data_IF_800522838821
#
_entry.id   IF_800522838821
#
_cell.length_a   1.000
_cell.length_b   1.000
_cell.length_c   1.000
_cell.angle_alpha   90.00
_cell.angle_beta   90.00
_cell.angle_gamma   90.00
#
_symmetry.space_group_name_H-M   'P 1'
#
loop_
_entity.id
_entity.type
_entity.pdbx_description
1 polymer ?
#
# COMPACT_ATOMS: atom_id res chain seq x y z
N UNK A 1 88.01 -3.38 -1.94
CA UNK A 1 86.99 -4.12 -2.51
C UNK A 1 85.91 -4.03 -2.30
N UNK A 2 84.69 -3.87 -3.61
CA UNK A 2 83.63 -4.16 -2.98
C UNK A 2 82.94 -5.16 -2.90
N UNK A 3 82.09 -5.39 -1.71
CA UNK A 3 81.42 -6.85 -1.63
C UNK A 3 80.24 -7.25 -2.38
N UNK A 4 80.48 -8.38 -3.49
CA UNK A 4 79.38 -8.71 -4.18
C UNK A 4 78.06 -8.71 -3.33
N UNK A 5 77.01 -8.15 -3.26
CA UNK A 5 75.96 -8.57 -2.96
C UNK A 5 75.56 -9.92 -3.57
N UNK A 6 75.35 -10.84 -2.70
CA UNK A 6 74.43 -12.21 -3.55
C UNK A 6 72.99 -12.27 -3.88
N UNK A 7 72.67 -12.96 -4.13
CA UNK A 7 71.27 -12.73 -4.06
C UNK A 7 70.32 -14.35 -2.75
N UNK A 8 69.10 -14.83 -2.62
CA UNK A 8 68.78 -15.30 -1.74
C UNK A 8 69.73 -16.68 -1.53
N UNK A 9 70.13 -17.50 -3.50
CA UNK A 9 70.27 -18.48 -3.67
C UNK A 9 72.42 -18.39 -2.98
N UNK A 10 72.49 -17.69 -2.94
CA UNK A 10 74.47 -17.27 -2.82
C UNK A 10 74.99 -16.95 -4.57
N UNK A 11 74.71 -16.99 -5.56
CA UNK A 11 74.53 -16.07 -6.61
C UNK A 11 75.01 -14.88 -6.77
N UNK A 12 75.48 -14.25 -7.70
CA UNK A 12 75.87 -12.77 -7.81
C UNK A 12 74.90 -12.16 -8.18
N UNK A 13 73.97 -11.40 -7.81
CA UNK A 13 72.49 -10.39 -7.98
C UNK A 13 72.74 -9.84 -9.71
N UNK A 14 72.00 -9.85 -10.82
CA UNK A 14 71.89 -9.34 -11.72
C UNK A 14 71.85 -7.32 -11.12
N UNK A 15 72.44 -6.76 -11.84
CA UNK A 15 71.70 -5.17 -11.23
C UNK A 15 70.42 -5.15 -11.32
N UNK A 16 69.53 -5.45 -11.97
CA UNK A 16 67.84 -5.31 -12.08
C UNK A 16 67.86 -6.10 -11.46
N UNK A 17 68.02 -7.26 -10.41
CA UNK A 17 67.21 -7.80 -9.28
C UNK A 17 67.61 -7.34 -7.83
N UNK A 18 68.71 -6.63 -8.16
CA UNK A 18 69.53 -5.52 -6.84
C UNK A 18 68.21 -4.32 -6.89
N UNK A 19 68.06 -3.65 -7.64
CA UNK A 19 67.09 -2.22 -7.93
C UNK A 19 65.92 -2.82 -7.61
N UNK A 20 65.04 -4.00 -7.97
CA UNK A 20 63.52 -4.74 -7.43
C UNK A 20 63.71 -5.26 -6.05
N UNK A 21 64.70 -5.47 -5.55
CA UNK A 21 65.09 -5.83 -4.15
C UNK A 21 64.72 -4.52 -3.34
N UNK A 22 65.91 -3.44 -3.92
CA UNK A 22 65.75 -2.53 -3.17
C UNK A 22 64.13 -1.73 -2.74
N UNK A 23 63.96 -1.40 -4.23
CA UNK A 23 62.49 -0.90 -4.71
C UNK A 23 61.54 -1.81 -3.43
N UNK A 24 61.20 -3.18 -3.62
CA UNK A 24 60.80 -3.83 -2.52
C UNK A 24 61.32 -3.41 -0.98
N UNK A 25 62.25 -3.39 -0.87
CA UNK A 25 62.96 -2.98 0.93
C UNK A 25 62.58 -1.35 1.02
N UNK A 26 62.48 -0.44 0.11
CA UNK A 26 61.86 0.83 0.14
C UNK A 26 60.42 1.16 0.63
N UNK A 27 59.59 -0.34 -0.42
CA UNK A 27 57.94 0.14 -0.13
C UNK A 27 57.85 -0.61 1.20
N UNK A 28 58.35 -1.59 1.55
CA UNK A 28 58.21 -2.33 2.75
C UNK A 28 58.36 -2.06 4.05
N UNK A 29 59.45 -1.05 3.73
CA UNK A 29 60.17 0.13 4.72
C UNK A 29 59.21 1.11 5.12
N UNK A 30 58.45 1.71 4.13
CA UNK A 30 57.84 3.07 3.84
C UNK A 30 56.28 2.20 4.94
N UNK A 31 55.73 0.99 4.50
CA UNK A 31 54.93 0.56 5.09
C UNK A 31 55.20 0.02 6.52
N UNK A 32 56.05 -0.15 6.92
CA UNK A 32 56.65 -0.26 8.13
C UNK A 32 57.09 0.63 9.05
N UNK A 33 57.24 2.08 8.61
CA UNK A 33 57.42 3.60 9.07
C UNK A 33 56.35 4.08 9.07
N UNK A 34 55.04 3.58 8.80
CA UNK A 34 53.76 4.35 8.56
C UNK A 34 52.94 3.68 9.80
N UNK A 35 53.44 2.14 10.21
CA UNK A 35 52.48 1.41 11.52
C UNK A 35 52.88 1.57 12.59
N UNK A 36 53.07 3.08 13.01
CA UNK A 36 52.89 3.52 14.39
C UNK A 36 52.22 2.62 14.99
N UNK A 37 52.29 2.40 16.41
CA UNK A 37 51.14 1.83 17.35
C UNK A 37 49.74 2.77 17.50
N UNK A 38 50.33 3.85 17.52
CA UNK A 38 48.97 5.00 17.27
C UNK A 38 48.37 4.99 16.09
N UNK A 39 48.75 4.60 15.22
CA UNK A 39 48.25 4.62 13.67
C UNK A 39 47.40 3.87 13.26
N UNK A 40 47.76 2.46 13.94
CA UNK A 40 46.77 1.33 13.90
C UNK A 40 45.74 1.12 15.35
N UNK A 41 45.83 2.05 16.16
CA UNK A 41 44.43 2.58 16.87
C UNK A 41 43.54 3.31 16.22
N UNK A 42 44.30 4.44 15.77
CA UNK A 42 43.20 5.09 14.60
C UNK A 42 42.27 4.57 13.56
N UNK A 43 43.20 3.48 12.91
CA UNK A 43 42.33 3.02 11.67
C UNK A 43 41.89 1.45 12.42
N UNK A 44 41.81 1.64 13.28
CA UNK A 44 40.67 0.50 14.34
C UNK A 44 39.21 1.19 14.67
N UNK A 45 39.61 1.77 15.28
CA UNK A 45 39.04 3.11 15.37
C UNK A 45 37.94 3.97 14.49
N UNK A 46 38.59 3.94 13.41
CA UNK A 46 37.67 4.11 11.95
C UNK A 46 37.19 3.17 11.37
N UNK A 47 37.34 2.01 11.36
CA UNK A 47 36.76 0.83 11.15
C UNK A 47 35.80 0.34 12.29
N UNK A 48 36.30 0.51 13.29
CA UNK A 48 34.45 0.51 14.64
C UNK A 48 34.06 1.21 14.28
N UNK A 49 34.15 2.75 14.22
CA UNK A 49 32.81 3.42 13.99
C UNK A 49 32.42 3.89 12.60
N UNK A 50 32.44 3.16 11.88
CA UNK A 50 31.96 3.07 10.31
C UNK A 50 30.95 2.01 10.48
N UNK A 51 31.63 1.24 11.69
CA UNK A 51 30.66 -0.38 11.44
C UNK A 51 29.53 -0.30 12.78
N UNK A 52 29.97 0.56 14.16
CA UNK A 52 29.05 0.89 14.39
C UNK A 52 27.99 1.96 14.07
N UNK A 53 28.03 2.75 13.13
CA UNK A 53 27.06 3.36 12.80
C UNK A 53 26.04 2.54 11.78
N UNK A 54 26.68 1.88 10.88
CA UNK A 54 26.04 1.01 10.38
C UNK A 54 25.09 0.11 11.39
N UNK A 55 25.60 -0.58 12.18
CA UNK A 55 24.63 -1.19 13.19
C UNK A 55 23.68 -0.34 13.63
N UNK A 56 24.02 0.42 14.30
CA UNK A 56 22.76 1.48 14.48
C UNK A 56 21.70 1.97 13.83
N UNK A 57 22.05 2.05 12.66
CA UNK A 57 20.98 2.62 11.89
C UNK A 57 20.08 1.24 11.22
N UNK A 58 21.09 0.19 11.02
CA UNK A 58 20.14 -0.90 10.57
C UNK A 58 19.26 -1.55 11.94
N UNK A 59 19.82 -1.39 13.27
CA UNK A 59 19.03 -1.67 14.60
C UNK A 59 17.33 -0.42 14.66
N UNK A 60 17.66 0.76 14.33
CA UNK A 60 16.82 1.83 14.48
C UNK A 60 15.63 1.39 13.19
N UNK A 61 16.11 1.00 11.87
CA UNK A 61 14.90 0.63 10.89
C UNK A 61 14.57 -0.80 11.13
N UNK A 62 14.74 -1.44 11.66
CA UNK A 62 14.42 -2.79 12.64
C UNK A 62 13.48 -2.42 13.55
N UNK A 63 13.62 -1.63 14.51
CA UNK A 63 13.08 -1.20 15.61
C UNK A 63 11.93 -0.28 14.96
N UNK A 64 12.04 0.11 13.99
CA UNK A 64 11.01 1.49 13.57
C UNK A 64 10.05 0.32 12.70
N UNK A 65 10.37 -0.66 12.12
CA UNK A 65 9.51 -1.31 11.24
C UNK A 65 8.84 -2.17 12.28
N UNK A 66 9.23 -2.83 13.50
CA UNK A 66 8.60 -3.75 14.39
C UNK A 66 7.48 -2.35 15.25
N UNK A 67 7.62 -1.63 15.58
CA UNK A 67 6.82 -0.51 16.29
C UNK A 67 5.68 -0.45 15.35
N UNK A 68 5.96 -0.06 14.12
CA UNK A 68 5.00 0.48 12.98
C UNK A 68 4.31 -0.91 12.97
N UNK A 69 4.43 -2.17 12.48
CA UNK A 69 4.03 -3.87 12.50
C UNK A 69 2.59 -3.71 14.06
N UNK A 70 3.84 -3.55 14.84
CA UNK A 70 2.54 -3.58 16.34
C UNK A 70 1.36 -2.89 16.50
N UNK A 71 2.03 -1.59 16.22
CA UNK A 71 1.20 -0.41 16.33
C UNK A 71 -0.81 -0.83 15.20
N UNK A 72 -0.03 -1.02 14.10
CA UNK A 72 -1.30 -1.81 12.51
C UNK A 72 -1.99 -3.01 13.82
N UNK A 73 -1.00 -3.73 14.07
CA UNK A 73 -1.81 -5.02 15.09
C UNK A 73 -2.67 -4.74 15.55
N UNK A 74 -2.13 -3.73 16.63
CA UNK A 74 -2.72 -3.32 17.56
C UNK A 74 -4.43 -2.98 17.52
N UNK A 75 -4.28 -2.16 16.04
CA UNK A 75 -5.31 -1.02 15.56
C UNK A 75 -6.51 -1.87 15.28
N UNK A 76 -5.91 -2.98 14.32
CA UNK A 76 -6.64 -4.35 13.44
C UNK A 76 -7.65 -5.16 14.98
N UNK A 77 -6.87 -5.65 15.94
CA UNK A 77 -7.20 -6.05 17.06
C UNK A 77 -8.43 -5.49 17.89
N UNK A 78 -8.00 -3.96 17.83
CA UNK A 78 -9.23 -3.32 18.51
C UNK A 78 -10.69 -3.22 17.81
N UNK A 79 -10.39 -2.68 16.68
CA UNK A 79 -11.26 -2.62 15.24
C UNK A 79 -12.22 -4.30 15.16
N UNK A 80 -11.37 -5.33 15.19
CA UNK A 80 -12.22 -6.74 14.79
C UNK A 80 -12.72 -6.95 15.80
N UNK A 81 -12.23 -6.64 17.45
CA UNK A 81 -13.45 -7.40 18.42
C UNK A 81 -14.03 -6.34 18.78
N UNK A 82 -14.59 -4.94 18.94
CA UNK A 82 -15.76 -4.00 18.16
C UNK A 82 -16.24 -4.71 17.80
N UNK A 83 -16.43 -5.19 16.21
CA UNK A 83 -16.82 -5.27 15.41
C UNK A 83 -17.42 -6.51 15.62
N UNK A 84 -16.74 -7.46 16.04
CA UNK A 84 -17.62 -9.05 16.78
C UNK A 84 -18.55 -8.79 17.62
N UNK A 85 -18.18 -7.47 18.75
CA UNK A 85 -19.57 -7.34 19.76
C UNK A 85 -20.45 -6.69 18.92
N UNK A 86 -19.98 -5.86 18.50
CA UNK A 86 -21.57 -4.98 17.30
C UNK A 86 -22.25 -5.79 16.46
N UNK A 87 -21.79 -7.11 15.75
CA UNK A 87 -22.50 -8.08 14.99
C UNK A 87 -22.99 -9.09 15.86
N UNK A 88 -22.86 -9.36 17.35
CA UNK A 88 -23.26 -10.07 17.89
C UNK A 88 -24.48 -9.76 18.36
N UNK A 89 -24.39 -8.37 18.81
CA UNK A 89 -25.60 -7.33 19.68
C UNK A 89 -26.96 -7.09 18.36
N UNK A 90 -26.43 -6.84 17.00
CA UNK A 90 -27.15 -6.74 16.12
C UNK A 90 -27.95 -8.53 15.58
N UNK A 91 -27.44 -9.22 15.89
CA UNK A 91 -27.72 -10.69 15.28
C UNK A 91 -28.96 -10.87 16.66
N UNK A 92 -28.45 -10.29 17.37
CA UNK A 92 -29.42 -10.73 18.92
C UNK A 92 -30.60 -9.86 18.63
N UNK A 93 -30.47 -8.63 18.31
CA UNK A 93 -31.96 -7.63 18.18
C UNK A 93 -32.65 -7.82 17.04
N UNK A 94 -32.11 -8.80 15.90
CA UNK A 94 -32.81 -9.24 14.53
C UNK A 94 -33.20 -10.40 14.75
N UNK A 95 -32.68 -11.10 15.56
CA UNK A 95 -33.78 -12.32 16.24
C UNK A 95 -34.53 -12.16 17.19
N UNK A 96 -35.03 -11.46 17.82
CA UNK A 96 -35.77 -10.78 18.63
C UNK A 96 -36.95 -10.04 18.22
N UNK A 97 -36.19 -9.07 16.92
CA UNK A 97 -37.18 -8.51 15.92
C UNK A 97 -38.11 -9.58 15.16
N UNK A 98 -37.41 -10.58 14.76
CA UNK A 98 -38.32 -11.93 13.87
C UNK A 98 -39.06 -12.75 15.18
N UNK A 99 -38.70 -12.78 16.35
CA UNK A 99 -39.27 -13.16 17.26
C UNK A 99 -41.07 -12.66 17.99
N UNK A 100 -40.93 -10.77 17.11
CA UNK A 100 -41.77 -10.38 17.84
C UNK A 100 -41.81 -10.28 19.17
N UNK A 101 -40.46 -10.13 20.04
CA UNK A 101 -40.60 -9.62 21.17
C UNK A 101 -39.62 -8.65 21.02
N UNK A 102 -38.95 -7.91 20.39
CA UNK A 102 -38.46 -7.04 20.16
C UNK A 102 -38.34 -5.70 20.88
N UNK A 103 -37.56 -5.31 21.80
CA UNK A 103 -37.52 -3.87 22.58
C UNK A 103 -37.44 -2.80 21.67
N UNK A 104 -38.23 -1.36 22.05
CA UNK A 104 -38.41 -0.35 20.98
C UNK A 104 -36.63 0.03 20.97
N UNK A 105 -35.32 -0.23 22.01
CA UNK A 105 -34.43 0.05 21.65
C UNK A 105 -33.93 -1.20 20.76
N UNK A 106 -33.78 -2.06 20.13
CA UNK A 106 -33.23 -2.68 19.77
C UNK A 106 -33.90 -2.77 18.20
N UNK A 107 -35.14 -1.99 17.57
CA UNK A 107 -35.99 -1.69 16.65
C UNK A 107 -34.98 -0.50 16.71
N UNK A 108 -34.94 0.40 17.18
CA UNK A 108 -34.31 1.48 16.99
C UNK A 108 -32.38 1.62 16.69
N UNK A 109 -32.10 0.86 17.02
CA UNK A 109 -30.47 -0.28 17.02
C UNK A 109 -30.47 -0.36 15.63
N UNK A 110 -31.32 -1.05 14.90
CA UNK A 110 -31.32 -1.76 13.92
C UNK A 110 -31.65 -0.50 12.44
N UNK A 111 -32.46 0.26 12.89
CA UNK A 111 -32.98 1.04 12.17
C UNK A 111 -31.34 1.89 11.68
N UNK A 112 -30.98 2.61 13.08
CA UNK A 112 -29.41 3.33 12.78
C UNK A 112 -28.63 2.41 12.13
N UNK A 113 -28.41 1.65 12.18
CA UNK A 113 -27.36 0.44 11.58
C UNK A 113 -27.88 0.62 9.97
N UNK A 114 -28.91 0.36 9.52
CA UNK A 114 -29.31 0.61 8.21
C UNK A 114 -29.08 1.70 7.61
N UNK A 115 -29.57 2.92 8.27
CA UNK A 115 -28.73 4.28 7.54
C UNK A 115 -27.61 4.33 7.46
N UNK A 116 -26.74 3.96 8.44
CA UNK A 116 -25.38 3.79 8.51
C UNK A 116 -24.54 2.92 7.37
N UNK A 117 -25.09 1.73 7.04
CA UNK A 117 -24.89 0.97 6.00
C UNK A 117 -25.39 1.74 4.69
N UNK A 118 -26.39 2.65 4.13
CA UNK A 118 -26.28 3.18 2.92
C UNK A 118 -26.12 4.09 3.21
N UNK A 119 -25.40 4.68 3.73
CA UNK A 119 -24.30 6.05 4.05
C UNK A 119 -22.52 5.88 3.94
N UNK A 120 -22.60 4.55 4.01
CA UNK A 120 -21.17 3.82 4.11
C UNK A 120 -20.92 2.98 2.62
N UNK A 121 -22.16 2.61 2.32
CA UNK A 121 -22.44 2.79 0.78
C UNK A 121 -22.04 3.17 -0.43
N UNK A 122 -22.99 4.13 -0.22
CA UNK A 122 -22.98 6.06 -0.92
C UNK A 122 -20.98 6.44 -0.55
N UNK A 123 -20.59 6.49 0.40
CA UNK A 123 -19.37 6.96 0.80
C UNK A 123 -18.04 5.65 0.09
N UNK A 124 -18.26 4.75 -0.11
CA UNK A 124 -17.42 3.63 -0.73
C UNK A 124 -17.92 3.91 -2.01
N UNK A 125 -19.13 4.09 -2.51
CA UNK A 125 -18.99 4.44 -3.70
C UNK A 125 -18.32 5.92 -4.48
N UNK A 126 -18.25 6.83 -3.54
CA UNK A 126 -18.01 7.66 -3.42
C UNK A 126 -16.07 7.80 -3.32
N UNK A 127 -15.66 7.10 -2.83
CA UNK A 127 -14.17 6.63 -2.80
C UNK A 127 -13.82 5.67 -3.98
N UNK A 128 -14.46 4.93 -4.44
CA UNK A 128 -13.93 4.03 -5.54
C UNK A 128 -14.11 4.91 -7.05
N UNK A 129 -14.91 5.74 -6.70
CA UNK A 129 -14.98 6.85 -8.05
C UNK A 129 -13.80 7.68 -8.40
N UNK A 130 -13.02 7.90 -6.97
CA UNK A 130 -11.66 8.56 -6.80
C UNK A 130 -11.03 8.19 -7.83
N UNK A 131 -10.70 9.74 -8.66
CA UNK A 131 -9.17 9.12 -9.49
C UNK A 131 -7.68 8.15 -9.13
N UNK A 132 -7.54 8.22 -7.86
CA UNK A 132 -6.81 7.67 -7.58
C UNK A 132 -7.09 6.08 -7.02
N UNK A 133 -8.38 5.61 -6.57
CA UNK A 133 -9.03 4.56 -6.54
C UNK A 133 -9.39 3.66 -7.71
N UNK A 134 -9.58 4.50 -9.04
CA UNK A 134 -9.41 3.98 -10.25
C UNK A 134 -8.33 3.94 -10.35
N UNK A 135 -7.19 4.84 -10.57
CA UNK A 135 -5.56 4.00 -10.27
C UNK A 135 -4.88 3.48 -9.86
N UNK A 136 -5.36 2.73 -8.79
CA UNK A 136 -4.86 1.16 -7.97
C UNK A 136 -5.59 0.36 -8.41
N UNK A 137 -6.84 0.44 -9.05
CA UNK A 137 -7.81 -0.85 -9.33
C UNK A 137 -6.86 -1.34 -10.75
N UNK A 138 -6.85 -0.17 -11.79
CA UNK A 138 -6.39 -0.75 -13.15
C UNK A 138 -4.74 -0.68 -12.79
N UNK A 139 -3.83 -0.41 -11.88
CA UNK A 139 -2.56 -0.93 -11.79
C UNK A 139 -2.83 -2.35 -10.90
N UNK A 140 -3.60 -2.63 -10.18
CA UNK A 140 -3.34 -3.94 -9.17
C UNK A 140 -4.75 -4.85 -9.99
N UNK A 141 -5.22 -4.38 -10.81
CA UNK A 141 -6.43 -5.42 -11.97
C UNK A 141 -5.50 -5.67 -12.75
N UNK A 142 -4.44 -5.27 -13.53
CA UNK A 142 -3.41 -5.37 -14.54
C UNK A 142 -2.70 -6.91 -14.24
N UNK A 143 -2.30 -6.83 -13.15
CA UNK A 143 -1.53 -8.41 -12.07
C UNK A 143 -2.47 -9.42 -11.96
N UNK A 144 -3.43 -8.95 -11.69
CA UNK A 144 -4.51 -10.22 -11.23
C UNK A 144 -5.18 -11.11 -12.48
N UNK A 145 -5.11 -9.79 -13.29
CA UNK A 145 -6.03 -10.49 -14.67
C UNK A 145 -4.73 -11.40 -15.25
N UNK A 146 -3.39 -11.12 -15.48
CA UNK A 146 -1.90 -11.88 -15.96
C UNK A 146 -1.86 -13.79 -15.14
N UNK A 147 -2.27 -13.34 -13.71
CA UNK A 147 -2.13 -14.10 -13.15
C UNK A 147 -3.42 -15.32 -13.02
N UNK A 148 -4.81 -14.78 -13.41
CA UNK A 148 -5.80 -15.59 -13.63
C UNK A 148 -5.80 -16.25 -14.88
N UNK A 149 -5.03 -15.42 -16.07
CA UNK A 149 -5.00 -15.80 -17.45
C UNK A 149 -4.43 -16.97 -17.49
N UNK A 150 -3.02 -17.11 -16.93
CA UNK A 150 -1.84 -17.91 -16.30
C UNK A 150 -2.59 -19.23 -15.60
N UNK A 151 -3.56 -19.01 -15.01
CA UNK A 151 -3.78 -20.37 -13.95
C UNK A 151 -5.03 -20.44 -14.12
N UNK A 152 -5.72 -19.99 -15.50
CA UNK A 152 -6.71 -20.81 -16.69
C UNK A 152 -6.14 -21.73 -17.54
N UNK A 153 -4.92 -21.09 -18.32
CA UNK A 153 -4.41 -21.98 -19.32
C UNK A 153 -3.36 -23.31 -18.38
N UNK A 154 -3.34 -23.40 -17.12
CA UNK A 154 -2.45 -23.78 -16.82
C UNK A 154 -3.30 -25.70 -16.19
N UNK A 155 -4.80 -24.96 -15.78
CA UNK A 155 -5.82 -25.76 -15.62
C UNK A 155 -6.63 -26.38 -16.93
N UNK A 156 -6.31 -26.02 -18.12
CA UNK A 156 -6.83 -26.49 -19.08
C UNK A 156 -6.00 -27.33 -19.87
N UNK A 157 -5.00 -28.50 -18.70
CA UNK A 157 -4.10 -29.20 -19.54
C UNK A 157 -4.33 -30.11 -18.57
N UNK A 158 -5.42 -30.02 -17.42
CA UNK A 158 -5.87 -30.77 -16.40
C UNK A 158 -6.82 -31.42 -16.12
N UNK A 159 -7.78 -31.19 -16.77
CA UNK A 159 -9.79 -30.74 -16.95
C UNK A 159 -10.06 -31.83 -17.85
N UNK A 160 -9.75 -32.87 -17.94
CA UNK A 160 -10.26 -34.10 -18.62
C UNK A 160 -11.63 -34.39 -17.74
N UNK A 161 -11.62 -34.26 -16.79
CA UNK A 161 -12.05 -34.80 -15.42
C UNK A 161 -12.79 -33.80 -14.27
N UNK A 162 -13.45 -32.90 -14.58
CA UNK A 162 -14.54 -32.50 -13.73
C UNK A 162 -15.56 -31.78 -14.72
N UNK A 163 -16.54 -32.14 -14.95
CA UNK A 163 -18.14 -31.77 -15.95
C UNK A 163 -18.77 -31.54 -14.18
N UNK A 164 -18.96 -30.40 -14.31
CA UNK A 164 -20.48 -29.69 -13.05
C UNK A 164 -19.64 -28.62 -12.09
N UNK A 165 -19.45 -27.48 -13.50
CA UNK A 165 -20.03 -26.00 -12.49
C UNK A 165 -20.39 -25.11 -14.22
N UNK A 166 -21.47 -25.19 -14.62
CA UNK A 166 -22.36 -24.35 -15.20
C UNK A 166 -23.50 -23.83 -15.30
N UNK A 167 -24.53 -24.70 -14.56
CA UNK A 167 -25.79 -24.48 -14.51
C UNK A 167 -26.48 -23.25 -13.33
N UNK A 168 -25.39 -22.91 -12.45
CA UNK A 168 -25.84 -22.14 -11.07
C UNK A 168 -25.57 -20.50 -11.71
N UNK A 169 -24.57 -20.71 -12.95
CA UNK A 169 -23.95 -19.31 -13.24
C UNK A 169 -25.38 -18.94 -14.35
N UNK A 170 -25.99 -20.32 -15.19
CA UNK A 170 -27.33 -19.43 -16.60
C UNK A 170 -28.41 -19.31 -15.79
N UNK A 171 -28.67 -20.08 -14.18
CA UNK A 171 -29.83 -19.52 -13.23
C UNK A 171 -29.65 -17.89 -12.66
N UNK A 172 -28.68 -17.71 -12.45
CA UNK A 172 -28.65 -16.92 -11.82
C UNK A 172 -28.22 -15.50 -12.30
N UNK A 173 -27.65 -15.73 -14.15
CA UNK A 173 -27.98 -14.94 -15.39
C UNK A 173 -29.32 -15.09 -15.67
N UNK A 174 -30.35 -15.82 -15.60
CA UNK A 174 -31.73 -15.29 -15.80
C UNK A 174 -32.57 -15.16 -15.15
N UNK A 175 -32.05 -14.99 -13.94
CA UNK A 175 -32.83 -14.07 -12.31
C UNK A 175 -32.63 -12.76 -12.48
N UNK A 176 -31.33 -12.01 -13.06
CA UNK A 176 -30.55 -11.08 -13.57
C UNK A 176 -31.37 -9.99 -14.61
N UNK A 177 -31.50 -11.12 -15.83
CA UNK A 177 -32.05 -10.71 -16.66
C UNK A 177 -33.76 -10.48 -16.78
N UNK A 178 -34.45 -11.39 -15.56
CA UNK A 178 -35.74 -11.35 -15.17
C UNK A 178 -36.13 -10.01 -14.69
N UNK A 179 -35.38 -9.63 -13.76
CA UNK A 179 -35.00 -8.93 -12.92
C UNK A 179 -35.40 -7.43 -13.22
N UNK A 180 -34.53 -7.44 -14.26
CA UNK A 180 -34.30 -6.12 -15.50
C UNK A 180 -35.56 -5.83 -15.93
N UNK A 181 -36.51 -7.05 -16.66
CA UNK A 181 -37.30 -6.99 -17.54
C UNK A 181 -38.43 -6.44 -16.81
N UNK A 182 -38.43 -6.64 -15.58
CA UNK A 182 -39.58 -6.42 -14.20
C UNK A 182 -39.41 -5.17 -14.22
N UNK A 183 -38.07 -4.64 -13.88
CA UNK A 183 -38.19 -3.29 -13.48
C UNK A 183 -38.53 -2.52 -14.93
N UNK A 184 -37.94 -2.88 -16.20
CA UNK A 184 -38.16 -1.97 -17.02
C UNK A 184 -39.72 -1.98 -17.47
N UNK A 185 -40.68 -2.68 -17.40
CA UNK A 185 -41.95 -2.65 -17.00
C UNK A 185 -42.30 -2.04 -16.35
N UNK A 186 -41.63 -1.52 -14.80
CA UNK A 186 -42.13 -1.13 -14.06
C UNK A 186 -42.08 0.59 -13.87
N UNK A 187 -40.91 0.56 -14.79
CA UNK A 187 -40.47 1.86 -15.26
C UNK A 187 -41.31 2.66 -16.27
N UNK A 188 -42.24 2.00 -17.02
CA UNK A 188 -42.97 2.54 -18.16
C UNK A 188 -44.07 2.37 -17.31
N UNK A 189 -44.33 2.53 -16.62
CA UNK A 189 -45.78 2.95 -15.64
C UNK A 189 -46.04 4.42 -14.63
N UNK A 190 -44.80 5.18 -14.59
CA UNK A 190 -44.86 6.14 -13.33
C UNK A 190 -43.83 7.03 -14.75
N UNK A 191 -44.56 7.69 -15.37
CA UNK A 191 -44.37 8.90 -16.15
C UNK A 191 -44.97 9.90 -15.48
N UNK A 192 -44.35 11.00 -14.55
CA UNK A 192 -44.84 12.57 -14.58
C UNK A 192 -43.82 12.72 -13.90
N UNK A 193 -43.37 13.45 -14.60
CA UNK A 193 -42.11 14.96 -14.15
C UNK A 193 -42.36 15.35 -13.05
N UNK A 194 -41.54 15.51 -12.01
CA UNK A 194 -41.87 16.65 -10.70
C UNK A 194 -40.42 16.78 -10.26
N UNK A 195 -39.48 18.08 -10.44
CA UNK A 195 -38.05 18.39 -9.73
C UNK A 195 -37.98 17.51 -8.64
N UNK A 196 -36.83 16.65 -8.61
CA UNK A 196 -36.66 16.46 -7.12
C UNK A 196 -36.09 17.16 -6.14
N UNK A 197 -35.85 17.08 -5.44
CA UNK A 197 -35.24 18.15 -4.00
C UNK A 197 -34.17 18.30 -4.34
N UNK A 198 -33.32 17.06 -5.13
CA UNK A 198 -31.79 17.31 -5.23
C UNK A 198 -31.57 18.33 -6.54
N UNK A 199 -32.45 18.08 -7.40
CA UNK A 199 -32.01 19.01 -8.94
C UNK A 199 -32.01 20.66 -7.82
N UNK A 200 -33.17 21.16 -7.01
CA UNK A 200 -33.16 22.17 -6.27
C UNK A 200 -31.86 22.64 -5.64
N UNK A 201 -31.13 21.21 -4.95
CA UNK A 201 -29.86 21.55 -4.48
C UNK A 201 -28.78 21.66 -5.20
N UNK A 202 -28.76 21.04 -6.15
CA UNK A 202 -27.71 21.40 -7.55
C UNK A 202 -27.87 22.22 -8.18
N UNK A 203 -28.80 23.19 -8.11
CA UNK A 203 -29.13 24.80 -8.86
C UNK A 203 -28.38 25.67 -7.51
N UNK A 204 -28.72 25.22 -6.43
CA UNK A 204 -28.31 26.05 -5.40
C UNK A 204 -26.60 26.31 -4.98
N UNK A 205 -26.32 24.89 -5.08
CA UNK A 205 -24.57 24.79 -4.64
C UNK A 205 -23.89 24.96 -6.12
N UNK A 206 -24.72 24.92 -7.42
CA UNK A 206 -23.89 25.70 -8.73
C UNK A 206 -23.79 26.94 -8.41
N UNK A 207 -25.10 27.82 -7.86
CA UNK A 207 -25.26 28.83 -8.01
C UNK A 207 -24.29 29.67 -6.56
N UNK A 208 -23.62 28.75 -5.90
CA UNK A 208 -22.90 29.32 -4.71
C UNK A 208 -21.74 29.08 -5.14
N UNK A 209 -21.01 28.43 -6.03
CA UNK A 209 -20.08 28.22 -6.81
C UNK A 209 -19.63 29.71 -7.67
N UNK A 210 -20.61 30.06 -8.65
CA UNK A 210 -20.46 31.13 -8.79
C UNK A 210 -20.11 32.15 -8.41
N UNK A 211 -21.01 32.13 -7.01
CA UNK A 211 -20.47 33.70 -6.55
C UNK A 211 -19.24 33.33 -5.89
N UNK A 212 -19.14 32.30 -5.13
CA UNK A 212 -17.66 32.36 -4.70
C UNK A 212 -16.61 32.48 -5.92
N UNK A 213 -16.77 32.26 -6.96
CA UNK A 213 -15.93 32.15 -8.23
C UNK A 213 -15.16 33.46 -8.38
N UNK A 214 -16.77 34.42 -8.77
CA UNK A 214 -16.86 35.79 -8.95
C UNK A 214 -16.14 36.75 -7.74
N UNK A 215 -16.33 36.46 -6.82
CA UNK A 215 -15.75 37.01 -5.28
C UNK A 215 -14.20 37.09 -5.50
N UNK A 216 -13.90 35.63 -5.91
CA UNK A 216 -12.11 35.91 -5.66
C UNK A 216 -11.36 36.68 -6.88
N UNK A 217 -12.33 36.32 -8.02
CA UNK A 217 -11.41 36.94 -9.37
C UNK A 217 -11.69 38.44 -9.14
N UNK A 218 -13.02 39.41 -7.99
CA UNK A 218 -13.08 40.70 -7.97
C UNK A 218 -11.67 41.01 -7.29
N UNK A 219 -11.52 40.30 -6.16
CA UNK A 219 -10.29 40.46 -5.37
C UNK A 219 -8.80 41.01 -5.96
N UNK A 220 -8.52 40.04 -7.25
CA UNK A 220 -7.89 39.87 -7.81
C UNK A 220 -7.68 41.30 -9.01
N UNK A 221 -8.90 41.93 -9.30
CA UNK A 221 -8.96 42.68 -10.35
C UNK A 221 -8.83 44.22 -8.83
N UNK A 222 -9.05 44.27 -8.15
CA UNK A 222 -9.41 45.25 -7.57
C UNK A 222 -7.61 45.54 -6.57
N UNK A 223 -6.93 44.16 -6.83
CA UNK A 223 -5.25 44.43 -5.83
C UNK A 223 -4.00 44.78 -7.34
N UNK A 224 -4.75 45.08 -8.63
CA UNK A 224 -3.86 45.31 -9.33
C UNK A 224 -3.60 46.66 -9.93
N UNK A 225 -4.16 47.57 -9.05
CA UNK A 225 -4.87 49.00 -9.58
C UNK A 225 -4.67 49.98 -8.21
N UNK A 226 -3.43 49.54 -7.16
CA UNK A 226 -2.71 50.39 -6.54
C UNK A 226 -1.73 49.90 -6.14
#
# INVERSE_FOLDING_TARGET
PPRRSVDRDGQPETPKQKVERLRAQARAARIAQSSSGSDRLIEFGRRFANKAHKGMVYSLIVASGVCGVLTVYSMVSLTMYNRRQQVATLNEARIAQANGSATEEQIELIKKEDIAEIVKQKRAEEKAQKPWAKAKAFLFGKMNAEDTAAQSVRSASSEVEALQPGVWDSIKAKEAQDAKNAAAAAAAKTGSTTPGQLDVMAENAERAAKETTRSWTNRLTFGLVR
#
